data_IF_316592762188
#
_entry.id   IF_316592762188
#
_cell.length_a   1.000
_cell.length_b   1.000
_cell.length_c   1.000
_cell.angle_alpha   90.00
_cell.angle_beta   90.00
_cell.angle_gamma   90.00
#
_symmetry.space_group_name_H-M   'P 1'
#
loop_
_entity.id
_entity.type
_entity.pdbx_description
1 polymer ?
#
# COMPACT_ATOMS: atom_id res chain seq x y z
N UNK A 1 44.03 -16.25 44.49
CA UNK A 1 41.94 -16.27 44.73
C UNK A 1 41.98 -15.41 42.81
N UNK A 2 41.68 -16.52 42.15
CA UNK A 2 41.24 -15.97 40.66
C UNK A 2 39.74 -15.33 40.58
N UNK A 3 40.10 -13.71 40.05
CA UNK A 3 38.68 -13.04 39.48
C UNK A 3 38.24 -13.64 38.41
N UNK A 4 36.87 -14.34 38.91
CA UNK A 4 36.11 -14.62 38.04
C UNK A 4 35.75 -13.78 36.96
N UNK A 5 36.25 -13.19 35.42
CA UNK A 5 35.72 -12.69 34.71
C UNK A 5 34.39 -12.91 33.92
N UNK A 6 33.41 -12.55 34.16
CA UNK A 6 32.10 -12.26 34.00
C UNK A 6 32.11 -12.29 32.89
N UNK A 7 32.41 -12.91 31.69
CA UNK A 7 31.73 -12.75 30.15
C UNK A 7 30.35 -12.36 29.86
N UNK A 8 29.57 -10.97 30.12
CA UNK A 8 28.63 -10.38 30.07
C UNK A 8 28.46 -11.12 28.50
N UNK A 9 27.93 -11.81 27.82
CA UNK A 9 27.67 -12.50 26.27
C UNK A 9 26.37 -11.28 26.06
N UNK A 10 26.98 -10.48 25.13
CA UNK A 10 26.10 -9.76 24.14
C UNK A 10 25.12 -9.94 23.94
N UNK A 11 24.25 -10.47 24.04
CA UNK A 11 23.00 -11.50 23.53
C UNK A 11 22.46 -10.41 22.47
N UNK A 12 22.79 -10.75 21.09
CA UNK A 12 21.79 -10.15 19.82
C UNK A 12 20.68 -10.60 19.59
N UNK A 13 20.24 -9.18 19.70
CA UNK A 13 18.30 -9.17 19.51
C UNK A 13 18.11 -8.84 18.04
N UNK A 14 17.80 -9.61 17.36
CA UNK A 14 17.00 -9.87 15.86
C UNK A 14 15.56 -9.38 15.75
N UNK A 15 15.40 -8.69 15.60
CA UNK A 15 13.64 -7.93 15.25
C UNK A 15 13.27 -8.28 13.71
N UNK A 16 11.79 -8.97 13.98
CA UNK A 16 11.12 -8.95 12.52
C UNK A 16 10.10 -8.48 12.25
N UNK A 17 9.99 -7.31 11.23
CA UNK A 17 8.62 -6.90 11.53
C UNK A 17 7.87 -7.55 10.51
N UNK A 18 6.42 -7.52 10.82
CA UNK A 18 5.11 -8.66 10.44
C UNK A 18 4.57 -7.72 10.42
N UNK A 19 3.51 -7.25 9.15
CA UNK A 19 1.70 -6.69 9.22
C UNK A 19 1.03 -7.55 9.34
N UNK A 20 -0.26 -7.52 10.55
CA UNK A 20 -1.20 -8.51 10.38
C UNK A 20 -2.41 -8.42 9.87
N UNK A 21 -2.40 -6.77 9.72
CA UNK A 21 -3.71 -6.16 9.65
C UNK A 21 -3.12 -5.10 8.79
N UNK A 22 -2.99 -4.78 7.39
CA UNK A 22 -3.05 -3.56 6.69
C UNK A 22 -3.56 -2.47 6.78
N UNK A 23 -3.20 -0.89 6.58
CA UNK A 23 -3.94 -0.09 7.06
C UNK A 23 -5.32 0.56 6.20
N UNK A 24 -6.17 0.83 6.82
CA UNK A 24 -7.46 0.25 6.47
C UNK A 24 -8.23 1.79 6.59
N UNK A 25 -7.51 2.96 6.23
CA UNK A 25 -7.67 4.65 6.18
C UNK A 25 -7.04 4.78 4.82
N UNK A 26 -8.22 5.45 3.65
CA UNK A 26 -7.70 5.99 2.56
C UNK A 26 -7.34 7.45 2.90
N UNK A 27 -6.21 7.24 2.21
CA UNK A 27 -6.03 8.75 2.12
C UNK A 27 -6.13 9.58 1.10
N UNK A 28 -5.59 8.85 0.06
CA UNK A 28 -5.98 9.55 -1.24
C UNK A 28 -7.14 8.33 -2.68
N UNK A 29 -7.48 9.14 -3.32
CA UNK A 29 -8.82 8.40 -3.85
C UNK A 29 -8.36 9.02 -5.36
N UNK A 30 -8.20 7.91 -6.37
CA UNK A 30 -8.05 8.37 -8.12
C UNK A 30 -9.18 7.12 -8.45
N UNK A 31 -9.91 7.93 -9.45
CA UNK A 31 -10.48 7.27 -10.52
C UNK A 31 -11.05 6.82 -11.99
N UNK A 32 -10.43 5.78 -12.19
CA UNK A 32 -10.01 5.73 -13.55
C UNK A 32 -10.48 4.01 -14.02
N UNK A 33 -9.80 3.81 -15.71
CA UNK A 33 -10.19 2.29 -16.16
C UNK A 33 -8.83 1.62 -15.94
N UNK A 34 -8.25 1.27 -14.61
CA UNK A 34 -7.04 0.96 -14.27
C UNK A 34 -6.77 -0.93 -15.09
N UNK A 35 -7.91 -1.26 -14.74
CA UNK A 35 -7.85 -2.79 -15.93
C UNK A 35 -7.87 -2.37 -17.02
N UNK A 36 -8.39 -1.45 -17.80
CA UNK A 36 -8.81 -1.57 -18.98
C UNK A 36 -9.80 -2.00 -20.06
N UNK A 37 -10.74 -1.77 -19.19
CA UNK A 37 -11.95 -2.27 -19.46
C UNK A 37 -13.05 -0.90 -19.39
N UNK A 38 -14.22 -1.53 -19.87
CA UNK A 38 -15.31 -0.09 -19.97
C UNK A 38 -15.70 0.36 -18.68
N UNK A 39 -15.07 -0.38 -17.40
CA UNK A 39 -16.01 0.11 -15.53
C UNK A 39 -14.95 0.48 -15.09
N UNK A 40 -15.22 1.81 -14.47
CA UNK A 40 -14.60 2.56 -13.41
C UNK A 40 -14.14 1.66 -12.16
N UNK A 41 -12.83 1.79 -11.81
CA UNK A 41 -11.59 1.20 -10.48
C UNK A 41 -11.54 3.03 -9.63
N UNK A 42 -11.26 2.35 -8.39
CA UNK A 42 -10.66 2.96 -7.16
C UNK A 42 -9.38 2.65 -7.33
N UNK A 43 -8.73 3.15 -7.15
CA UNK A 43 -7.00 3.70 -6.77
C UNK A 43 -7.05 4.26 -5.51
N UNK A 44 -6.94 3.22 -4.61
CA UNK A 44 -6.71 3.69 -3.22
C UNK A 44 -5.32 3.86 -2.47
N UNK A 45 -4.63 5.08 -1.95
CA UNK A 45 -3.85 4.76 -1.50
C UNK A 45 -4.19 4.86 -0.10
N UNK A 46 -3.53 3.80 1.11
CA UNK A 46 -3.21 3.78 2.17
C UNK A 46 -1.87 4.18 2.76
N UNK A 47 -1.45 4.36 3.88
CA UNK A 47 -0.42 4.62 4.19
C UNK A 47 1.14 4.05 3.71
N UNK A 48 1.66 2.54 3.06
CA UNK A 48 2.22 2.21 2.33
C UNK A 48 1.95 1.21 1.60
N UNK A 49 0.84 1.02 1.06
CA UNK A 49 -0.06 0.35 0.18
C UNK A 49 -0.85 0.65 -0.03
N UNK A 50 -1.01 0.55 -2.07
CA UNK A 50 -2.13 0.45 -2.66
C UNK A 50 -3.41 0.20 -2.88
N UNK A 51 -4.46 -0.17 -3.10
CA UNK A 51 -5.21 -1.40 -3.59
C UNK A 51 -6.06 -0.60 -4.77
N UNK A 52 -6.90 -1.57 -5.46
CA UNK A 52 -7.47 -1.38 -6.47
C UNK A 52 -8.72 -1.64 -6.29
N UNK A 53 -10.14 -0.62 -5.55
CA UNK A 53 -11.21 -1.52 -5.40
C UNK A 53 -12.48 -0.83 -6.80
N UNK A 54 -13.39 -2.13 -6.72
CA UNK A 54 -14.17 -1.74 -7.91
C UNK A 54 -15.46 -1.62 -7.04
N UNK A 55 -16.36 -1.07 -7.63
CA UNK A 55 -18.14 -1.43 -6.82
C UNK A 55 -18.46 -2.02 -8.14
N UNK A 56 -18.91 -2.71 -7.05
CA UNK A 56 -19.91 -4.12 -7.60
C UNK A 56 -21.51 -3.40 -7.80
N UNK A 57 -21.75 -3.50 -9.16
CA UNK A 57 -22.75 -2.45 -9.24
C UNK A 57 -24.81 -3.82 -9.35
N UNK A 58 -24.76 -4.54 -8.77
CA UNK A 58 -25.81 -5.44 -8.37
C UNK A 58 -25.76 -4.54 -6.63
N UNK A 59 -24.54 -4.94 -6.44
CA UNK A 59 -24.71 -5.25 -4.81
C UNK A 59 -24.75 -3.61 -3.90
N UNK A 60 -24.14 -3.19 -4.67
CA UNK A 60 -23.48 -1.82 -4.35
C UNK A 60 -22.69 -1.79 -3.50
N UNK A 61 -21.88 -2.94 -3.06
CA UNK A 61 -20.90 -2.99 -2.07
C UNK A 61 -19.07 -3.06 -2.77
N UNK A 62 -18.35 -2.51 -2.67
CA UNK A 62 -16.65 -2.14 -2.87
C UNK A 62 -15.98 -3.51 -2.39
N UNK A 63 -15.29 -4.01 -3.52
CA UNK A 63 -14.52 -4.94 -4.02
C UNK A 63 -13.22 -4.92 -3.82
N UNK A 64 -12.01 -5.44 -3.04
CA UNK A 64 -10.86 -5.21 -3.23
C UNK A 64 -10.43 -6.32 -5.17
N UNK A 65 -9.77 -5.34 -5.66
CA UNK A 65 -9.55 -6.48 -7.00
C UNK A 65 -8.43 -7.36 -6.55
N UNK A 66 -7.13 -6.23 -6.21
CA UNK A 66 -5.75 -6.00 -5.66
C UNK A 66 -5.41 -5.08 -5.05
N UNK A 67 -4.11 -5.63 -4.23
CA UNK A 67 -3.51 -4.64 -3.49
C UNK A 67 -1.98 -5.12 -3.59
N UNK A 68 -1.18 -4.16 -2.73
CA UNK A 68 0.19 -4.18 -2.99
C UNK A 68 0.77 -3.41 -1.76
N UNK A 69 1.77 -3.47 -1.54
CA UNK A 69 3.12 -2.39 -0.13
C UNK A 69 3.98 -2.13 -1.45
N UNK A 70 3.74 -0.55 -1.52
CA UNK A 70 4.83 0.11 -1.82
C UNK A 70 5.98 0.40 -1.40
N UNK A 71 6.02 0.55 0.19
CA UNK A 71 6.79 0.68 0.49
C UNK A 71 7.61 2.32 0.63
N UNK A 72 6.65 3.41 0.23
CA UNK A 72 7.08 4.02 -0.01
C UNK A 72 5.21 5.42 0.12
N UNK A 73 5.75 6.23 0.05
CA UNK A 73 4.50 7.17 0.23
C UNK A 73 4.33 7.70 -1.35
N UNK A 74 2.79 7.59 -1.56
CA UNK A 74 1.83 7.46 -2.55
C UNK A 74 1.56 8.89 -2.78
N UNK A 75 2.38 9.41 -4.16
CA UNK A 75 1.91 10.52 -4.52
C UNK A 75 1.70 10.50 -6.36
N UNK A 76 -0.02 10.98 -6.48
CA UNK A 76 -0.19 11.25 -7.52
C UNK A 76 0.15 12.23 -8.77
N UNK A 77 0.75 11.83 -10.12
CA UNK A 77 0.72 12.58 -10.72
C UNK A 77 -0.12 13.20 -11.63
N UNK A 78 -0.57 14.61 -11.92
CA UNK A 78 -1.86 14.48 -12.78
C UNK A 78 -1.84 14.02 -13.99
N UNK A 79 -2.44 13.28 -14.34
CA UNK A 79 -2.83 12.55 -16.27
C UNK A 79 -3.38 13.40 -16.68
N UNK A 80 -2.71 13.67 -18.44
CA UNK A 80 -3.13 14.35 -19.59
C UNK A 80 -2.11 14.27 -20.34
N UNK A 81 -2.37 13.87 -20.98
CA UNK A 81 -1.66 13.77 -22.80
C UNK A 81 -1.33 15.30 -23.09
N UNK A 82 -0.14 15.83 -23.24
CA UNK A 82 -0.03 17.46 -23.92
C UNK A 82 -1.22 16.84 -25.21
N UNK A 83 -2.35 17.59 -24.69
CA UNK A 83 -3.07 18.08 -26.34
C UNK A 83 -2.07 18.83 -27.11
N UNK A 84 -1.61 17.70 -28.76
CA UNK A 84 -1.11 18.70 -29.48
C UNK A 84 -2.20 19.69 -29.94
N UNK A 85 -1.38 20.98 -29.71
CA UNK A 85 -1.84 21.78 -30.69
C UNK A 85 -1.57 22.10 -31.56
N UNK A 86 -2.41 21.72 -32.86
CA UNK A 86 -1.73 21.45 -34.03
C UNK A 86 -1.32 23.03 -34.76
#
# INVERSE_FOLDING_TARGET
MPIEQRTTASTRIHLYNLTLKQADVAIQLLVGNFSGGRHQENLVSHDTSLAILRVDAQTAKLESISSASVFASFVPLPFGLPEHEG
#
